data_IF_424521904973
#
_entry.id   IF_424521904973
#
_cell.length_a   1.000
_cell.length_b   1.000
_cell.length_c   1.000
_cell.angle_alpha   90.00
_cell.angle_beta   90.00
_cell.angle_gamma   90.00
#
_symmetry.space_group_name_H-M   'P 1'
#
loop_
_entity.id
_entity.type
_entity.pdbx_description
1 polymer ?
#
# COMPACT_ATOMS: atom_id res chain seq x y z
N UNK A 1 12.48 -4.44 -3.42
CA UNK A 1 11.64 -5.25 -2.41
C UNK A 1 10.68 -3.95 -2.15
N UNK A 2 9.17 -3.80 -2.07
CA UNK A 2 8.25 -3.48 -1.61
C UNK A 2 8.25 -3.04 -0.16
N UNK A 3 7.93 -1.96 0.36
CA UNK A 3 7.82 -1.32 2.01
C UNK A 3 6.63 -0.47 1.80
N UNK A 4 5.76 -1.05 3.01
CA UNK A 4 4.62 -0.52 3.23
C UNK A 4 4.79 0.70 4.22
N UNK A 5 4.62 2.06 4.20
CA UNK A 5 4.72 3.08 5.47
C UNK A 5 2.89 3.35 5.99
N UNK A 6 2.95 2.88 6.93
CA UNK A 6 1.56 3.36 7.58
C UNK A 6 0.85 4.56 6.90
N UNK A 7 1.76 5.48 7.19
CA UNK A 7 1.21 6.44 6.58
C UNK A 7 0.44 7.23 5.19
N UNK A 8 0.16 6.00 4.45
CA UNK A 8 -0.07 5.70 2.96
C UNK A 8 1.02 5.45 1.97
N UNK A 9 2.55 5.62 1.95
CA UNK A 9 3.19 5.17 1.22
C UNK A 9 3.68 4.24 0.85
N UNK A 10 3.47 3.61 -0.06
CA UNK A 10 4.40 2.26 -0.75
C UNK A 10 5.44 2.79 -1.53
N UNK A 11 6.71 1.96 -1.07
CA UNK A 11 8.37 2.35 -1.78
C UNK A 11 8.99 1.23 -2.12
N UNK A 12 9.76 0.94 -2.94
CA UNK A 12 10.38 0.73 -3.57
C UNK A 12 12.16 0.60 -2.73
N UNK A 13 12.30 -0.53 -1.91
CA UNK A 13 13.85 -1.05 -1.45
C UNK A 13 14.58 -1.41 -2.87
N UNK A 14 15.94 -0.95 -3.64
CA UNK A 14 16.97 -1.77 -4.09
C UNK A 14 18.45 -1.78 -3.37
N UNK A 15 18.96 -3.01 -3.07
CA UNK A 15 20.63 -2.84 -2.49
C UNK A 15 21.61 -1.71 -3.74
N UNK A 16 22.25 -0.91 -3.27
CA UNK A 16 23.01 0.03 -3.81
C UNK A 16 21.91 1.37 -4.48
N UNK A 17 21.04 1.83 -4.84
CA UNK A 17 20.31 2.41 -5.09
C UNK A 17 19.29 3.08 -3.89
N UNK A 18 19.10 2.32 -2.67
CA UNK A 18 18.42 2.60 -1.47
C UNK A 18 16.78 2.67 -1.92
N UNK A 19 16.28 3.40 -0.86
CA UNK A 19 14.93 3.94 -1.34
C UNK A 19 14.22 4.72 -2.16
N UNK A 20 13.21 3.83 -2.98
CA UNK A 20 12.47 5.24 -4.11
C UNK A 20 11.99 6.03 -3.31
N UNK A 21 11.68 7.03 -4.43
CA UNK A 21 10.22 8.12 -3.79
C UNK A 21 8.64 6.78 -3.87
N UNK A 22 7.98 7.78 -3.02
CA UNK A 22 6.27 7.08 -3.30
C UNK A 22 6.20 6.65 -4.64
N UNK A 23 5.77 4.92 -4.79
CA UNK A 23 4.90 4.97 -6.07
C UNK A 23 3.71 5.91 -5.87
N UNK A 24 2.65 5.82 -7.01
CA UNK A 24 1.62 6.42 -7.47
C UNK A 24 0.73 5.42 -7.33
N UNK A 25 -0.66 5.80 -7.19
CA UNK A 25 -2.04 5.08 -7.34
C UNK A 25 -2.07 3.84 -6.22
N UNK A 26 -0.87 4.46 -5.16
CA UNK A 26 -1.23 4.21 -3.70
C UNK A 26 -2.97 4.42 -3.33
N UNK A 27 -3.31 3.79 -2.84
CA UNK A 27 -4.99 4.16 -2.12
C UNK A 27 -4.48 5.63 -0.90
N UNK A 28 -5.83 6.28 -0.43
CA UNK A 28 -5.89 7.52 0.32
C UNK A 28 -6.30 6.24 1.79
N UNK A 29 -5.64 6.52 2.75
CA UNK A 29 -5.20 5.54 3.63
C UNK A 29 -6.40 6.62 5.11
N UNK A 30 -6.18 5.95 6.01
CA UNK A 30 -7.04 6.56 7.27
C UNK A 30 -6.08 6.27 8.29
N UNK A 31 -4.92 6.84 8.44
CA UNK A 31 -3.70 7.05 9.08
C UNK A 31 -3.84 7.11 11.00
N UNK A 32 -4.68 6.68 11.25
CA UNK A 32 -4.99 6.99 12.65
C UNK A 32 -4.56 5.48 13.62
N UNK A 33 -4.29 5.80 14.63
CA UNK A 33 -4.56 4.23 15.70
C UNK A 33 -3.24 3.46 15.40
N UNK A 34 -3.97 2.17 14.65
CA UNK A 34 -3.68 1.04 14.34
C UNK A 34 -3.69 0.97 12.61
N UNK A 35 -4.77 1.96 12.34
CA UNK A 35 -5.13 1.71 10.96
C UNK A 35 -3.83 2.88 10.26
N UNK A 36 -3.81 2.74 8.88
CA UNK A 36 -2.72 2.77 7.91
C UNK A 36 -2.53 2.16 6.36
N UNK A 37 -1.60 2.31 5.41
CA UNK A 37 -1.51 1.61 4.61
C UNK A 37 -0.87 0.02 5.61
N UNK A 38 -0.95 -1.29 4.66
CA UNK A 38 -0.69 -2.05 6.14
C UNK A 38 -0.22 -3.45 5.03
N UNK A 39 -0.72 -4.64 4.62
CA UNK A 39 0.39 -4.78 3.34
C UNK A 39 0.76 -4.88 2.18
N UNK A 40 1.52 -5.61 1.61
CA UNK A 40 1.69 -5.72 0.53
C UNK A 40 1.99 -6.66 -0.63
N UNK A 41 1.14 -7.33 -1.51
CA UNK A 41 1.24 -9.14 -2.09
C UNK A 41 1.27 -8.87 -3.41
N UNK A 42 2.49 -9.31 -3.87
CA UNK A 42 2.80 -9.62 -5.59
C UNK A 42 1.14 -10.35 -5.77
N UNK A 43 0.27 -10.20 -6.95
CA UNK A 43 -0.38 -11.14 -7.57
C UNK A 43 0.42 -12.67 -7.65
N UNK A 44 0.15 -13.56 -8.18
CA UNK A 44 -0.02 -14.67 -8.58
C UNK A 44 0.87 -14.58 -9.94
N UNK A 45 0.41 -13.41 -10.94
CA UNK A 45 0.64 -13.86 -12.14
C UNK A 45 1.77 -11.97 -12.42
N UNK A 46 2.02 -11.61 -11.16
CA UNK A 46 2.82 -10.39 -11.55
C UNK A 46 3.77 -10.17 -12.11
N UNK A 47 4.81 -11.27 -12.66
CA UNK A 47 5.67 -10.94 -13.72
C UNK A 47 5.17 -10.54 -15.19
N UNK A 48 3.70 -11.04 -15.32
CA UNK A 48 3.17 -10.61 -16.78
C UNK A 48 1.92 -9.16 -16.26
N UNK A 49 1.43 -8.89 -15.37
CA UNK A 49 0.56 -8.27 -14.90
C UNK A 49 0.96 -6.90 -13.95
N UNK A 50 2.19 -7.29 -13.52
CA UNK A 50 2.57 -6.04 -12.62
C UNK A 50 1.59 -5.98 -11.41
N UNK A 51 0.55 -6.79 -10.83
CA UNK A 51 -0.44 -6.20 -9.87
C UNK A 51 -0.04 -6.78 -8.52
N UNK A 52 0.16 -5.34 -7.73
CA UNK A 52 0.04 -5.56 -6.51
C UNK A 52 -1.20 -5.59 -5.82
N UNK A 53 -1.70 -6.26 -4.34
CA UNK A 53 -2.60 -6.28 -3.59
C UNK A 53 -1.99 -5.43 -2.30
N UNK A 54 -3.42 -4.94 -2.12
CA UNK A 54 -3.02 -3.79 -0.87
C UNK A 54 -3.67 -4.02 -0.12
N UNK A 55 -3.50 -4.18 1.15
CA UNK A 55 -4.49 -3.61 2.46
C UNK A 55 -4.48 -2.46 3.30
N UNK A 56 -4.98 -1.96 3.69
CA UNK A 56 -5.23 -0.69 4.41
C UNK A 56 -6.62 -0.36 5.16
N UNK A 57 -6.48 0.27 6.06
CA UNK A 57 -7.57 0.82 6.64
C UNK A 57 -8.02 2.23 6.13
N UNK A 58 -9.37 2.42 5.74
CA UNK A 58 -10.21 3.42 5.03
C UNK A 58 -11.72 3.66 6.05
N UNK A 59 -11.75 5.12 6.40
CA UNK A 59 -12.92 5.48 6.69
C UNK A 59 -13.85 6.34 5.77
N UNK A 60 -14.74 6.20 5.92
CA UNK A 60 -16.01 6.56 5.58
C UNK A 60 -16.35 7.86 5.80
N UNK A 61 -17.48 8.59 5.72
CA UNK A 61 -17.86 10.14 5.80
C UNK A 61 -17.86 10.43 7.11
N UNK A 62 -18.64 9.38 7.96
CA UNK A 62 -18.79 9.33 9.09
C UNK A 62 -17.83 9.52 10.57
N UNK A 63 -16.87 8.69 9.89
CA UNK A 63 -15.49 8.82 10.76
C UNK A 63 -15.28 7.34 10.87
N UNK A 64 -16.12 6.20 10.71
CA UNK A 64 -16.13 4.77 10.83
C UNK A 64 -14.79 4.03 9.86
N UNK A 65 -13.73 3.65 10.86
CA UNK A 65 -12.43 2.85 10.04
C UNK A 65 -12.67 1.43 10.23
N UNK A 66 -12.15 0.63 8.98
CA UNK A 66 -12.42 -0.41 8.89
C UNK A 66 -11.15 -0.95 7.37
N UNK A 67 -11.13 -2.51 8.13
CA UNK A 67 -9.86 -2.71 6.89
C UNK A 67 -10.38 -3.06 5.46
N UNK A 68 -9.99 -2.32 4.44
CA UNK A 68 -10.39 -2.62 2.85
C UNK A 68 -8.96 -3.30 2.33
N UNK A 69 -9.26 -3.84 1.20
CA UNK A 69 -8.30 -4.17 0.34
C UNK A 69 -8.72 -4.06 -1.19
N UNK A 70 -7.19 -3.69 -1.83
CA UNK A 70 -7.34 -3.22 -3.15
C UNK A 70 -6.25 -3.43 -4.09
N UNK A 71 -6.17 -3.44 -4.89
CA UNK A 71 -4.88 -3.56 -6.24
C UNK A 71 -4.74 -2.53 -7.24
N UNK A 72 -3.39 -2.37 -7.48
CA UNK A 72 -3.03 -1.46 -8.69
C UNK A 72 -1.50 -1.69 -9.22
N UNK A 73 -1.63 -1.61 -10.41
CA UNK A 73 -0.79 -2.15 -11.62
C UNK A 73 -0.46 -1.49 -12.62
#
# INVERSE_FOLDING_TARGET
>A
MLITLKGGQLRHWQAGRGLSDPLAGVPKVWANGQGGLLDVVLAPDFAQSRRVWLSYAEADREGNAGTAVGFGG
#
